data_IF_697242193052
#
_entry.id   IF_697242193052
#
_cell.length_a   1.000
_cell.length_b   1.000
_cell.length_c   1.000
_cell.angle_alpha   90.00
_cell.angle_beta   90.00
_cell.angle_gamma   90.00
#
_symmetry.space_group_name_H-M   'P 1'
#
loop_
_entity.id
_entity.type
_entity.pdbx_description
1 polymer ?
#
# COMPACT_ATOMS: atom_id res chain seq x y z
N UNK A 1 5.05 -23.83 -11.87
CA UNK A 1 5.77 -24.39 -12.74
C UNK A 1 7.41 -25.11 -12.51
N UNK A 2 8.36 -24.69 -12.51
CA UNK A 2 9.33 -25.52 -12.05
C UNK A 2 9.72 -26.34 -11.44
N UNK A 3 8.66 -26.50 -10.16
CA UNK A 3 8.35 -27.81 -9.04
C UNK A 3 8.17 -29.13 -9.88
N UNK A 4 7.64 -28.97 -10.82
CA UNK A 4 6.73 -29.87 -11.98
C UNK A 4 7.96 -30.72 -12.66
N UNK A 5 7.44 -32.11 -12.54
CA UNK A 5 8.78 -33.23 -11.94
C UNK A 5 9.58 -33.70 -10.84
N UNK A 6 9.45 -32.77 -9.87
CA UNK A 6 9.89 -33.36 -8.82
C UNK A 6 9.42 -33.24 -7.84
N UNK A 7 8.28 -33.16 -7.42
CA UNK A 7 7.58 -33.00 -5.99
C UNK A 7 6.20 -33.55 -6.31
N UNK A 8 5.53 -34.42 -5.48
CA UNK A 8 4.39 -34.89 -5.87
C UNK A 8 3.57 -34.07 -5.70
N UNK A 9 1.87 -34.25 -6.88
CA UNK A 9 1.09 -33.83 -6.96
C UNK A 9 0.35 -32.90 -5.88
N UNK A 10 0.35 -33.93 -4.59
CA UNK A 10 -0.11 -33.40 -3.32
C UNK A 10 0.63 -32.36 -2.78
N UNK A 11 1.82 -32.55 -2.67
CA UNK A 11 2.05 -30.98 -2.43
C UNK A 11 2.26 -30.22 -3.51
N UNK A 12 2.39 -30.09 -4.31
CA UNK A 12 1.93 -29.15 -5.75
C UNK A 12 0.68 -28.58 -5.28
N UNK A 13 -0.05 -29.12 -5.06
CA UNK A 13 -1.75 -28.86 -4.95
C UNK A 13 -1.91 -27.82 -3.42
N UNK A 14 -1.53 -28.43 -2.83
CA UNK A 14 -1.53 -27.75 -0.92
C UNK A 14 -0.65 -26.05 -1.48
N UNK A 15 0.72 -26.74 -1.89
CA UNK A 15 1.11 -25.15 -2.50
C UNK A 15 0.96 -24.14 -3.32
N UNK A 16 0.02 -24.51 -4.00
CA UNK A 16 -0.57 -23.91 -5.10
C UNK A 16 -1.77 -23.14 -4.32
N UNK A 17 -3.06 -23.88 -3.85
CA UNK A 17 -3.66 -23.23 -2.48
C UNK A 17 -3.12 -22.52 -1.31
N UNK A 18 -1.64 -23.29 -0.90
CA UNK A 18 -1.73 -21.69 -0.11
C UNK A 18 -1.04 -20.47 -0.34
N UNK A 19 -0.27 -20.62 -1.24
CA UNK A 19 0.31 -19.19 -2.10
C UNK A 19 -0.74 -18.24 -2.89
N UNK A 20 -2.03 -19.27 -3.62
CA UNK A 20 -3.01 -18.49 -4.25
C UNK A 20 -2.09 -17.97 -5.37
N UNK A 21 -3.41 -17.41 -6.38
CA UNK A 21 -3.28 -16.64 -7.53
C UNK A 21 -3.98 -15.64 -7.47
N UNK A 22 -3.23 -14.37 -6.52
CA UNK A 22 -3.99 -13.10 -6.74
C UNK A 22 -3.89 -12.46 -8.34
N UNK A 23 -4.46 -11.30 -9.20
CA UNK A 23 -4.79 -10.73 -10.16
C UNK A 23 -5.05 -9.44 -9.35
N UNK A 24 -4.32 -8.67 -10.09
CA UNK A 24 -4.46 -7.45 -9.86
C UNK A 24 -4.53 -6.13 -10.83
N UNK A 25 -4.01 -4.90 -10.81
CA UNK A 25 -4.02 -3.77 -11.63
C UNK A 25 -3.14 -3.17 -11.06
N UNK A 26 -2.23 -2.48 -12.19
CA UNK A 26 -1.45 -1.35 -11.89
C UNK A 26 -2.18 -0.22 -12.34
N UNK A 27 -2.10 0.70 -11.76
CA UNK A 27 -2.44 2.56 -12.08
C UNK A 27 -1.27 3.47 -11.63
N UNK A 28 -1.51 4.00 -12.56
CA UNK A 28 -0.07 5.19 -12.67
C UNK A 28 -0.80 6.40 -11.96
N UNK A 29 -0.39 6.54 -10.60
CA UNK A 29 -0.43 8.04 -10.22
C UNK A 29 0.58 9.34 -10.32
N UNK A 30 0.42 10.37 -10.65
CA UNK A 30 1.47 11.13 -10.38
C UNK A 30 2.05 11.97 -9.02
N UNK A 31 3.40 11.62 -9.08
CA UNK A 31 3.40 12.61 -7.72
C UNK A 31 3.64 14.09 -8.12
N UNK A 32 3.13 15.32 -7.43
CA UNK A 32 2.80 15.94 -7.64
C UNK A 32 4.17 17.24 -7.97
N UNK A 33 4.82 17.20 -6.86
CA UNK A 33 5.67 17.76 -6.85
C UNK A 33 7.02 18.04 -7.70
N UNK A 34 6.94 16.82 -8.63
CA UNK A 34 7.99 16.46 -9.41
C UNK A 34 7.54 15.58 -10.62
N UNK A 35 6.33 15.71 -10.69
CA UNK A 35 5.80 15.50 -11.94
C UNK A 35 6.06 14.20 -12.57
N UNK A 36 6.63 13.05 -11.83
CA UNK A 36 6.84 11.63 -11.89
C UNK A 36 5.85 10.68 -12.03
N UNK A 37 5.67 9.66 -12.34
CA UNK A 37 4.79 8.80 -12.65
C UNK A 37 5.19 8.07 -11.30
N UNK A 38 4.23 7.24 -10.74
CA UNK A 38 4.33 6.65 -9.52
C UNK A 38 3.26 5.44 -10.18
N UNK A 39 3.44 3.67 -10.39
CA UNK A 39 2.92 2.83 -10.35
C UNK A 39 2.49 2.44 -9.42
N UNK A 40 1.18 2.17 -9.27
CA UNK A 40 0.94 1.44 -7.49
C UNK A 40 -0.04 0.19 -8.40
N UNK A 41 0.27 -1.17 -7.28
CA UNK A 41 -0.52 -1.79 -7.86
C UNK A 41 -1.71 -2.66 -6.90
N UNK A 42 -2.54 -2.55 -7.17
CA UNK A 42 -4.10 -3.25 -6.44
C UNK A 42 -4.87 -4.65 -6.73
N UNK A 43 -4.89 -5.11 -5.88
CA UNK A 43 -6.30 -6.17 -6.05
C UNK A 43 -7.35 -5.23 -5.88
N UNK A 44 -7.89 -4.52 -5.53
CA UNK A 44 -8.96 -3.54 -5.87
C UNK A 44 -9.23 -2.08 -6.06
N UNK A 45 -9.14 -3.05 -7.58
CA UNK A 45 -9.14 -1.21 -8.36
C UNK A 45 -10.53 -0.81 -8.03
N UNK A 46 -11.47 -1.31 -7.79
CA UNK A 46 -13.30 -1.03 -7.55
C UNK A 46 -13.11 0.29 -6.60
N UNK A 47 -11.92 -0.02 -5.75
CA UNK A 47 -12.03 1.37 -3.89
C UNK A 47 -11.79 2.44 -4.84
N UNK A 48 -10.98 2.49 -6.46
CA UNK A 48 -10.45 3.73 -6.34
C UNK A 48 -10.84 5.26 -6.10
N UNK A 49 -11.88 5.59 -6.13
CA UNK A 49 -12.51 6.79 -5.99
C UNK A 49 -12.33 7.36 -4.54
N UNK A 50 -12.17 5.83 -3.06
CA UNK A 50 -12.11 6.08 -2.01
C UNK A 50 -10.50 6.11 -1.35
N UNK A 51 -9.41 6.27 -2.56
CA UNK A 51 -8.36 6.21 -2.18
C UNK A 51 -8.05 7.70 -1.24
N UNK A 52 -7.61 8.00 -0.19
CA UNK A 52 -7.53 9.36 0.73
C UNK A 52 -5.97 9.72 1.30
N UNK A 53 -5.11 8.38 0.72
CA UNK A 53 -3.34 8.74 1.07
C UNK A 53 -2.92 7.62 0.24
N UNK A 54 -1.26 8.08 -0.55
CA UNK A 54 -0.74 6.39 -0.68
C UNK A 54 0.72 6.22 0.02
N UNK A 55 1.12 5.03 -0.35
CA UNK A 55 2.35 4.82 0.71
C UNK A 55 2.92 3.93 -0.25
N UNK A 56 4.50 4.19 0.37
CA UNK A 56 5.61 3.52 -0.56
C UNK A 56 6.01 2.74 0.68
N UNK A 57 7.15 1.88 0.16
CA UNK A 57 8.12 1.34 0.93
C UNK A 57 9.37 2.42 1.25
N UNK A 58 9.69 1.66 2.46
CA UNK A 58 11.05 2.43 2.58
C UNK A 58 11.98 2.40 1.87
N UNK A 59 11.53 1.76 0.95
CA UNK A 59 13.34 1.48 0.52
C UNK A 59 12.92 1.73 -1.48
N UNK A 60 11.55 2.59 -1.83
CA UNK A 60 11.31 2.76 -3.03
C UNK A 60 12.21 3.75 -3.60
N UNK A 61 12.55 4.16 -5.27
CA UNK A 61 13.46 4.49 -5.08
C UNK A 61 13.03 6.51 -5.43
N UNK A 62 11.85 6.49 -5.69
CA UNK A 62 11.43 7.72 -4.78
C UNK A 62 11.89 8.61 -3.16
N UNK A 63 11.77 8.00 -2.92
CA UNK A 63 12.11 8.22 -1.38
C UNK A 63 13.59 8.83 -1.63
N UNK A 64 14.28 8.41 -1.91
CA UNK A 64 15.83 9.02 -2.53
C UNK A 64 15.87 10.98 -2.70
N UNK A 65 14.33 11.00 -3.80
CA UNK A 65 14.11 12.37 -4.06
C UNK A 65 13.83 13.21 -3.02
N UNK A 66 12.50 12.74 -2.23
CA UNK A 66 11.79 12.47 -1.31
C UNK A 66 12.89 12.88 0.02
N UNK A 67 13.73 12.53 0.46
CA UNK A 67 15.30 12.84 1.19
C UNK A 67 15.54 14.07 0.86
N UNK A 68 16.12 14.41 -0.69
CA UNK A 68 16.79 15.05 -1.08
C UNK A 68 15.81 16.53 -0.56
N UNK A 69 14.74 16.59 -0.82
CA UNK A 69 13.50 17.77 -0.53
C UNK A 69 13.05 18.13 0.59
N UNK A 70 13.76 16.91 1.73
CA UNK A 70 12.81 17.01 3.09
C UNK A 70 14.09 15.66 3.99
N UNK A 71 15.16 16.61 4.31
CA UNK A 71 16.19 15.67 4.86
C UNK A 71 16.18 15.24 6.20
N UNK A 72 15.10 16.46 6.88
CA UNK A 72 14.88 16.00 8.15
C UNK A 72 13.85 13.99 9.02
N UNK A 73 13.34 13.72 7.74
CA UNK A 73 12.93 12.48 8.02
C UNK A 73 13.71 11.45 7.59
N UNK A 74 14.95 11.97 7.43
CA UNK A 74 15.55 10.71 7.04
C UNK A 74 16.35 9.59 8.38
N UNK A 75 16.11 10.08 9.11
CA UNK A 75 17.02 9.02 10.02
C UNK A 75 15.92 8.22 10.56
N UNK A 76 14.45 8.80 11.11
CA UNK A 76 13.17 7.45 11.08
C UNK A 76 13.00 6.92 9.58
N UNK A 77 13.40 7.13 8.41
CA UNK A 77 13.43 6.32 7.01
C UNK A 77 14.84 5.52 7.10
N UNK A 78 15.98 5.87 7.31
CA UNK A 78 16.95 4.83 7.33
C UNK A 78 16.47 3.82 8.42
N UNK A 79 15.91 3.98 9.95
CA UNK A 79 15.51 3.33 11.06
C UNK A 79 14.37 2.38 10.15
N UNK A 80 13.60 2.57 9.48
CA UNK A 80 12.67 1.61 9.10
C UNK A 80 13.51 0.53 8.02
N UNK A 81 14.35 1.45 7.21
CA UNK A 81 15.04 0.23 6.20
C UNK A 81 15.94 -1.06 6.65
N UNK A 82 16.17 -0.57 8.19
CA UNK A 82 16.86 -1.57 9.20
C UNK A 82 16.22 -2.48 9.65
N UNK A 83 14.74 -2.23 9.56
CA UNK A 83 13.89 -3.33 10.27
C UNK A 83 13.78 -4.67 9.54
N UNK A 84 13.45 -5.85 10.18
CA UNK A 84 13.78 -6.56 9.76
C UNK A 84 12.19 -7.08 8.64
N UNK A 85 12.38 -7.54 7.31
CA UNK A 85 11.25 -7.54 6.87
C UNK A 85 10.15 -8.65 7.09
N UNK A 86 10.50 -9.97 7.72
CA UNK A 86 9.58 -10.64 8.48
C UNK A 86 9.09 -9.94 9.33
N UNK A 87 9.50 -9.05 10.34
CA UNK A 87 9.12 -8.25 11.52
C UNK A 87 8.27 -7.79 11.15
N UNK A 88 8.03 -6.78 9.77
CA UNK A 88 7.44 -5.20 9.19
C UNK A 88 6.44 -6.01 8.63
N UNK A 89 6.05 -7.55 8.02
CA UNK A 89 5.21 -8.34 7.12
C UNK A 89 4.12 -8.71 8.53
N UNK A 90 5.08 -8.96 9.97
CA UNK A 90 4.08 -9.83 10.73
C UNK A 90 2.25 -8.75 10.80
N UNK A 91 1.66 -9.93 11.06
CA UNK A 91 -0.11 -9.79 11.10
C UNK A 91 0.23 -9.10 12.81
N UNK A 92 -1.08 -8.24 12.71
CA UNK A 92 -1.59 -7.55 14.14
C UNK A 92 -0.09 -6.42 14.67
N UNK A 93 0.90 -6.63 13.81
CA UNK A 93 1.70 -5.46 14.23
C UNK A 93 1.36 -4.15 14.04
N UNK A 94 1.26 -2.86 14.76
CA UNK A 94 1.14 -1.65 14.61
C UNK A 94 1.50 -1.13 13.37
N UNK A 95 0.90 -0.77 12.51
CA UNK A 95 1.42 -0.29 11.31
C UNK A 95 2.05 1.36 11.41
N UNK A 96 3.22 1.90 11.05
CA UNK A 96 4.02 2.96 11.40
C UNK A 96 3.98 3.58 9.97
N UNK A 97 4.28 4.57 9.85
CA UNK A 97 4.69 5.48 8.46
C UNK A 97 4.90 7.08 8.61
N UNK A 98 5.92 7.97 7.49
CA UNK A 98 6.14 8.79 7.99
C UNK A 98 6.01 9.85 6.45
N UNK A 99 5.11 10.96 7.16
CA UNK A 99 4.56 11.92 6.12
C UNK A 99 5.60 12.45 5.62
N UNK A 100 5.51 12.35 4.51
CA UNK A 100 6.74 12.61 3.25
C UNK A 100 6.46 14.65 2.84
N UNK A 101 5.03 14.53 3.30
CA UNK A 101 4.89 16.46 2.90
C UNK A 101 4.80 16.40 1.21
N UNK A 102 4.95 14.85 0.48
CA UNK A 102 4.51 15.03 -1.17
C UNK A 102 3.20 14.46 -1.26
N UNK A 103 2.32 14.85 -2.45
CA UNK A 103 1.26 13.83 -3.09
C UNK A 103 1.26 13.50 -3.75
N UNK A 104 0.62 12.95 -3.86
CA UNK A 104 -0.07 12.01 -5.57
C UNK A 104 -1.35 12.33 -5.73
N UNK A 105 -1.54 12.36 -7.30
CA UNK A 105 -3.06 12.55 -8.07
C UNK A 105 -3.65 11.35 -8.30
N UNK A 106 -4.43 11.35 -8.05
CA UNK A 106 -4.89 9.81 -8.35
C UNK A 106 -5.77 10.34 -9.76
N UNK A 107 -5.42 9.36 -11.16
CA UNK A 107 -5.65 9.15 -12.43
C UNK A 107 -7.18 9.47 -13.02
N UNK A 108 -8.16 8.86 -12.06
CA UNK A 108 -9.45 8.90 -12.09
C UNK A 108 -10.47 10.02 -11.85
N UNK A 109 -9.92 10.53 -11.05
CA UNK A 109 -11.09 11.63 -10.08
C UNK A 109 -9.78 13.07 -10.29
N UNK A 110 -8.81 12.87 -10.08
CA UNK A 110 -7.74 13.91 -10.45
C UNK A 110 -7.40 14.26 -9.14
N UNK A 111 -7.96 13.77 -7.67
CA UNK A 111 -7.74 14.19 -5.93
C UNK A 111 -6.66 14.09 -5.74
N UNK A 112 -5.35 15.00 -5.09
CA UNK A 112 -4.59 14.83 -4.49
C UNK A 112 -4.59 14.67 -3.15
N UNK A 113 -4.04 13.60 -2.98
CA UNK A 113 -3.81 13.15 -1.38
C UNK A 113 -2.58 12.97 -1.09
N UNK A 114 -1.83 12.58 0.40
CA UNK A 114 -0.95 12.71 0.70
C UNK A 114 0.03 11.29 0.39
N UNK A 115 1.18 11.31 0.14
CA UNK A 115 2.13 10.52 0.15
C UNK A 115 2.82 10.11 1.44
N UNK A 116 2.51 8.50 1.62
CA UNK A 116 3.00 8.45 2.73
C UNK A 116 4.92 7.21 2.77
N UNK A 117 5.87 7.26 3.50
CA UNK A 117 6.36 6.14 3.41
C UNK A 117 5.93 5.27 4.91
N UNK A 118 5.75 3.94 4.08
CA UNK A 118 5.17 2.81 5.54
C UNK A 118 5.97 1.55 5.77
N UNK A 119 6.17 1.39 7.10
CA UNK A 119 6.92 -0.01 7.36
C UNK A 119 6.37 -1.08 6.85
N UNK A 120 5.12 -1.33 6.51
CA UNK A 120 3.95 -2.16 5.82
C UNK A 120 4.25 -2.61 4.63
N UNK A 121 4.61 -1.25 4.28
CA UNK A 121 4.49 -1.51 2.02
C UNK A 121 6.03 -2.32 1.92
N UNK A 122 5.76 -3.38 0.76
CA UNK A 122 7.68 -4.29 1.08
C UNK A 122 7.67 -3.91 -0.70
N UNK A 123 8.99 -3.60 -0.79
CA UNK A 123 9.54 -3.37 -2.12
C UNK A 123 9.09 -4.67 -3.32
N UNK A 124 9.47 -5.59 -2.45
CA UNK A 124 9.44 -6.95 -2.81
C UNK A 124 7.82 -7.28 -3.54
N UNK A 125 7.08 -6.88 -2.85
CA UNK A 125 5.71 -6.68 -3.58
C UNK A 125 4.25 -5.70 -4.13
N UNK A 126 4.51 -6.07 -5.37
CA UNK A 126 4.26 -5.09 -6.48
C UNK A 126 4.82 -4.31 -7.06
N UNK A 127 4.92 -2.89 -6.70
CA UNK A 127 5.47 -1.71 -7.41
C UNK A 127 6.19 -1.37 -6.08
N UNK A 128 6.15 -1.41 -4.81
CA UNK A 128 6.91 -1.25 -3.44
C UNK A 128 5.51 0.17 -3.11
N UNK A 129 4.67 0.58 -4.17
CA UNK A 129 3.68 1.51 -3.79
C UNK A 129 2.16 1.23 -4.00
N UNK A 130 1.79 1.17 -2.84
CA UNK A 130 -0.06 0.83 -2.37
C UNK A 130 -0.90 2.46 -2.61
N UNK A 131 -2.02 1.98 -3.13
CA UNK A 131 -2.84 2.94 -2.68
C UNK A 131 -3.62 3.12 -1.42
N UNK A 132 -4.48 3.31 -0.38
CA UNK A 132 -4.98 3.37 0.35
C UNK A 132 -6.38 3.92 0.47
N UNK A 133 -6.89 2.65 0.67
CA UNK A 133 -8.70 3.66 0.79
C UNK A 133 -8.87 2.45 2.78
N UNK A 134 -8.76 3.23 3.33
CA UNK A 134 -9.35 3.05 4.70
C UNK A 134 -10.65 2.51 4.90
N UNK A 135 -11.72 3.20 3.65
CA UNK A 135 -13.41 2.36 4.05
C UNK A 135 -13.42 0.96 3.95
N UNK A 136 -12.58 0.25 3.24
CA UNK A 136 -12.33 -0.74 2.33
C UNK A 136 -11.23 -1.76 2.78
N UNK A 137 -10.24 -1.49 3.39
CA UNK A 137 -9.54 -2.04 4.26
C UNK A 137 -8.82 -2.10 5.62
N UNK A 138 -8.92 -3.07 6.32
CA UNK A 138 -8.76 -3.03 7.72
C UNK A 138 -7.59 -2.40 8.42
N UNK A 139 -6.16 -2.61 7.35
CA UNK A 139 -4.94 -2.24 7.96
C UNK A 139 -4.71 -0.86 7.52
N UNK A 140 -5.42 -0.11 6.35
CA UNK A 140 -5.47 0.91 6.39
C UNK A 140 -6.27 2.14 6.65
N UNK A 141 -7.76 1.73 7.51
CA UNK A 141 -8.06 1.76 8.54
C UNK A 141 -7.89 2.27 9.33
N UNK A 142 -6.81 1.02 10.20
CA UNK A 142 -6.13 1.82 11.45
C UNK A 142 -5.18 2.67 11.29
N UNK A 143 -4.39 2.42 10.41
CA UNK A 143 -3.31 3.86 9.93
C UNK A 143 -4.30 4.71 9.25
N UNK A 144 -5.12 4.95 9.26
CA UNK A 144 -5.99 6.09 9.07
C UNK A 144 -6.64 6.91 10.06
N UNK A 145 -6.90 6.00 11.25
CA UNK A 145 -6.97 6.58 12.39
C UNK A 145 -6.21 6.86 13.09
N UNK A 146 -4.82 6.41 13.22
CA UNK A 146 -3.65 6.40 13.97
C UNK A 146 -3.18 7.71 13.52
N UNK A 147 -3.03 7.91 12.39
CA UNK A 147 -2.69 9.52 11.55
C UNK A 147 -3.58 9.91 11.45
N UNK A 148 -4.62 10.80 11.68
CA UNK A 148 -5.79 11.36 11.28
C UNK A 148 -6.04 11.52 9.94
N UNK A 149 -5.78 10.77 9.37
CA UNK A 149 -6.32 10.93 7.69
C UNK A 149 -7.79 10.62 7.63
N UNK A 150 -7.71 10.91 5.98
CA UNK A 150 -9.97 11.38 5.39
C UNK A 150 -9.97 9.66 5.43
N UNK A 151 -11.62 9.12 5.77
CA UNK A 151 -12.14 8.05 5.64
C UNK A 151 -13.44 8.69 4.48
N UNK A 152 -12.92 7.75 3.49
CA UNK A 152 -13.81 7.90 2.03
C UNK A 152 -14.79 6.66 2.42
N UNK A 153 -15.82 6.45 2.04
CA UNK A 153 -16.54 5.20 1.61
C UNK A 153 -17.52 5.71 0.00
N UNK A 154 -16.89 4.78 -0.54
CA UNK A 154 -16.87 4.50 -2.25
C UNK A 154 -18.27 2.87 -1.92
N UNK A 155 -17.93 2.12 -1.50
CA UNK A 155 -18.97 0.74 -1.78
C UNK A 155 -19.78 0.90 -0.24
N UNK A 156 -21.01 0.40 -0.69
CA UNK A 156 -21.77 0.99 0.63
C UNK A 156 -22.93 -0.76 0.41
N UNK A 157 -23.10 -1.02 1.47
CA UNK A 157 -24.04 -2.78 1.42
C UNK A 157 -25.57 -2.16 0.90
N UNK A 158 -25.87 -3.25 0.09
CA UNK A 158 -27.45 -3.45 -0.30
C UNK A 158 -28.49 -2.86 0.37
N UNK A 159 -28.52 -2.99 1.63
CA UNK A 159 -29.26 -3.22 2.74
C UNK A 159 -28.47 -3.13 4.43
N UNK A 160 -29.26 -1.93 5.20
CA UNK A 160 -28.19 -1.63 6.53
C UNK A 160 -27.44 -0.72 6.61
N UNK A 161 -26.66 -0.44 7.80
CA UNK A 161 -26.20 0.65 7.71
C UNK A 161 -24.59 0.25 7.47
N UNK A 162 -23.60 1.30 7.19
CA UNK A 162 -22.22 0.95 6.64
C UNK A 162 -21.38 0.82 8.40
N UNK A 163 -21.00 -0.22 8.81
CA UNK A 163 -19.75 -0.83 9.30
C UNK A 163 -18.64 -0.12 9.22
N UNK A 164 -17.56 0.63 9.33
CA UNK A 164 -16.33 0.42 8.98
C UNK A 164 -14.93 0.03 9.54
N UNK A 165 -14.34 -1.00 9.18
CA UNK A 165 -13.84 -0.74 7.37
C UNK A 165 -15.15 -1.63 7.29
N UNK A 166 -15.79 -1.51 5.27
CA UNK A 166 -16.29 -2.95 5.06
C UNK A 166 -15.87 -2.91 3.93
N UNK A 167 -15.28 -4.19 4.37
CA UNK A 167 -14.07 -4.98 3.37
C UNK A 167 -14.97 -6.27 2.80
#
# INVERSE_FOLDING_TARGET
EELRGGWPEKVLTMQKNWIGKSFGTEVVFQVVENNTDLPVFTTRVDTIYGVTYAVVAPEHPIVDEILKANPAIKSAVMAMKNMDVIERAAEGKEKNGIDTGWHVKNPYNGVEVPLWIGDYVLMNYGTGAVMAVPAHDERDYAFAKKYNLEIKSVIFPKEGEIVLPFV
#
